data_IF_937503608859
#
_entry.id   IF_937503608859
#
_cell.length_a   1.000
_cell.length_b   1.000
_cell.length_c   1.000
_cell.angle_alpha   90.00
_cell.angle_beta   90.00
_cell.angle_gamma   90.00
#
_symmetry.space_group_name_H-M   'P 1'
#
loop_
_entity.id
_entity.type
_entity.pdbx_description
1 polymer ?
#
# COMPACT_ATOMS: atom_id res chain seq x y z
N UNK A 1 2.23 -21.64 -11.47
CA UNK A 1 3.36 -20.63 -11.65
C UNK A 1 2.54 -19.68 -11.73
N UNK A 2 2.40 -18.57 -12.93
CA UNK A 2 1.99 -17.57 -13.00
C UNK A 2 1.42 -16.82 -12.26
N UNK A 3 0.01 -17.58 -12.23
CA UNK A 3 -0.72 -17.56 -11.59
C UNK A 3 -0.74 -17.17 -9.69
N UNK A 4 0.03 -18.40 -9.13
CA UNK A 4 0.41 -18.13 -7.95
C UNK A 4 1.91 -16.67 -7.28
N UNK A 5 2.52 -16.33 -8.82
CA UNK A 5 2.86 -15.21 -8.42
C UNK A 5 2.30 -13.84 -8.79
N UNK A 6 1.28 -13.67 -9.64
CA UNK A 6 0.51 -12.65 -9.48
C UNK A 6 -0.52 -12.29 -8.51
N UNK A 7 -0.62 -14.12 -7.65
CA UNK A 7 -1.46 -13.55 -6.37
C UNK A 7 -0.78 -13.16 -4.96
N UNK A 8 0.63 -13.57 -5.31
CA UNK A 8 1.21 -13.27 -4.22
C UNK A 8 1.67 -11.79 -4.46
N UNK A 9 1.86 -11.45 -5.79
CA UNK A 9 1.87 -9.74 -5.80
C UNK A 9 0.79 -9.17 -5.61
N UNK A 10 -0.21 -9.42 -5.16
CA UNK A 10 -1.69 -8.68 -5.26
C UNK A 10 -1.45 -8.71 -3.52
N UNK A 11 -1.94 -9.78 -3.24
CA UNK A 11 -1.58 -9.95 -1.61
C UNK A 11 -0.44 -9.04 -0.71
N UNK A 12 0.96 -9.20 -1.54
CA UNK A 12 1.79 -8.12 -0.54
C UNK A 12 1.13 -7.07 -1.31
N UNK A 13 1.14 -6.62 -2.13
CA UNK A 13 0.58 -5.16 -2.66
C UNK A 13 -0.26 -4.80 -1.61
N UNK A 14 -1.93 -5.43 -1.26
CA UNK A 14 -3.13 -5.12 -0.63
C UNK A 14 -2.70 -4.87 0.88
N UNK A 15 -1.72 -5.75 1.12
CA UNK A 15 -0.99 -5.50 2.66
C UNK A 15 -0.24 -4.20 2.96
N UNK A 16 1.02 -3.80 1.90
CA UNK A 16 1.49 -2.78 2.14
C UNK A 16 1.21 -1.61 2.22
N UNK A 17 -0.40 -1.52 1.37
CA UNK A 17 -1.27 -0.55 0.93
C UNK A 17 -2.15 0.17 2.36
N UNK A 18 -2.40 -1.11 2.85
CA UNK A 18 -3.31 -0.92 3.78
C UNK A 18 -2.68 -0.32 5.28
N UNK A 19 -0.88 -0.90 5.39
CA UNK A 19 -0.84 -0.25 6.42
C UNK A 19 -0.28 1.11 6.31
N UNK A 20 0.12 1.80 4.82
CA UNK A 20 0.27 2.56 4.62
C UNK A 20 -0.93 3.77 4.77
N UNK A 21 -1.87 3.47 4.56
CA UNK A 21 -3.47 3.53 4.10
C UNK A 21 -3.26 4.23 5.74
N UNK A 22 -3.65 3.45 6.62
CA UNK A 22 -4.13 3.05 8.14
C UNK A 22 -3.22 4.45 8.36
N UNK A 23 -1.18 4.41 8.30
CA UNK A 23 -0.51 5.43 9.03
C UNK A 23 -0.63 7.08 8.37
N UNK A 24 -1.08 6.76 7.38
CA UNK A 24 -1.37 8.11 6.39
C UNK A 24 -2.79 8.99 7.28
N UNK A 25 -3.73 7.96 7.43
CA UNK A 25 -5.22 8.44 7.76
C UNK A 25 -5.04 8.90 9.01
N UNK A 26 -4.24 8.40 10.04
CA UNK A 26 -3.69 9.10 11.34
C UNK A 26 -3.49 10.62 11.76
N UNK A 27 -2.39 10.56 10.52
CA UNK A 27 -1.42 11.72 10.07
C UNK A 27 -2.75 12.77 9.74
N UNK A 28 -3.43 12.68 8.71
CA UNK A 28 -4.36 13.77 8.01
C UNK A 28 -5.17 14.09 9.21
N UNK A 29 -5.85 12.91 9.88
CA UNK A 29 -6.81 13.44 11.34
C UNK A 29 -5.98 14.23 12.13
N UNK A 30 -4.93 13.70 12.26
CA UNK A 30 -4.02 14.92 13.43
C UNK A 30 -4.06 16.21 13.11
N UNK A 31 -3.94 16.50 11.37
CA UNK A 31 -4.00 18.05 11.08
C UNK A 31 -5.57 18.73 10.56
N UNK A 32 -6.55 17.74 10.55
CA UNK A 32 -7.97 18.16 10.94
C UNK A 32 -8.06 18.91 12.08
N UNK A 33 -7.61 17.79 13.20
CA UNK A 33 -8.15 18.11 14.55
C UNK A 33 -6.91 19.54 14.89
N UNK A 34 -6.00 19.99 14.36
CA UNK A 34 -5.44 21.25 14.17
C UNK A 34 -6.00 22.17 13.26
N UNK A 35 -7.02 22.10 13.08
CA UNK A 35 -8.01 22.58 12.50
C UNK A 35 -7.57 23.12 10.66
N UNK A 36 -6.94 23.14 10.43
CA UNK A 36 -5.97 23.34 9.13
C UNK A 36 -6.53 22.95 8.03
N UNK A 37 -7.82 22.56 7.92
CA UNK A 37 -8.16 21.65 6.70
C UNK A 37 -9.57 21.60 6.85
N UNK A 38 -10.08 21.74 6.11
CA UNK A 38 -11.74 21.24 6.22
C UNK A 38 -12.36 19.84 6.05
N UNK A 39 -12.99 19.04 6.34
CA UNK A 39 -13.22 17.70 6.50
C UNK A 39 -13.34 16.86 4.91
N UNK A 40 -13.97 17.55 4.26
CA UNK A 40 -14.25 17.47 3.04
C UNK A 40 -12.83 17.26 1.63
N UNK A 41 -11.90 17.90 2.43
CA UNK A 41 -10.74 18.30 1.71
C UNK A 41 -9.78 16.80 2.46
N UNK A 42 -10.09 16.46 3.27
CA UNK A 42 -9.33 15.18 4.09
C UNK A 42 -9.46 13.62 3.06
N UNK A 43 -10.88 13.76 2.77
CA UNK A 43 -11.18 12.17 1.34
C UNK A 43 -10.08 12.68 0.32
N UNK A 44 -10.11 13.97 -0.11
CA UNK A 44 -10.04 14.25 -1.62
C UNK A 44 -8.20 14.14 -1.67
N UNK A 45 -7.15 14.46 -0.47
CA UNK A 45 -5.97 14.89 -0.14
C UNK A 45 -5.99 13.28 0.23
N UNK A 46 -6.61 12.36 1.19
CA UNK A 46 -6.07 11.27 1.06
C UNK A 46 -6.65 10.33 0.29
N UNK A 47 -7.00 10.28 -0.96
CA UNK A 47 -7.64 9.61 -2.10
C UNK A 47 -6.13 9.41 -2.91
N UNK A 48 -5.48 10.68 -3.19
CA UNK A 48 -4.89 11.22 -4.00
C UNK A 48 -3.09 10.74 -3.58
N UNK A 49 -2.82 10.85 -1.89
CA UNK A 49 -1.84 10.11 -1.29
C UNK A 49 -1.90 8.93 -1.89
N UNK A 50 -2.98 8.39 -1.22
CA UNK A 50 -3.07 6.40 -1.56
C UNK A 50 -2.84 6.34 -2.67
N UNK A 51 -2.94 6.74 -3.82
CA UNK A 51 -2.56 6.33 -5.43
C UNK A 51 -1.49 6.51 -5.60
N UNK A 52 -0.90 7.87 -5.38
CA UNK A 52 0.24 8.33 -4.78
C UNK A 52 1.80 7.16 -4.23
N UNK A 53 1.02 6.78 -3.16
CA UNK A 53 1.97 5.65 -2.20
C UNK A 53 1.77 3.92 -2.97
N UNK A 54 0.12 3.78 -3.85
CA UNK A 54 0.19 2.55 -3.94
C UNK A 54 1.16 2.53 -5.49
N UNK A 55 1.33 3.47 -6.69
CA UNK A 55 2.49 3.47 -7.19
C UNK A 55 4.11 3.32 -6.83
N UNK A 56 4.66 3.96 -5.89
CA UNK A 56 5.71 3.81 -5.67
C UNK A 56 6.03 2.67 -5.15
N UNK A 57 5.02 2.07 -4.14
CA UNK A 57 5.14 0.61 -3.91
C UNK A 57 4.78 -0.65 -4.75
N UNK A 58 4.78 -0.11 -6.16
CA UNK A 58 4.84 -1.16 -6.81
C UNK A 58 5.99 -2.44 -7.27
N UNK A 59 6.74 -1.74 -7.72
CA UNK A 59 8.06 -2.03 -7.15
C UNK A 59 8.58 -2.92 -6.29
N UNK A 60 8.58 -2.65 -5.19
CA UNK A 60 9.00 -3.10 -3.49
C UNK A 60 8.35 -4.35 -4.14
N UNK A 61 6.58 -4.31 -4.02
CA UNK A 61 5.70 -5.26 -3.65
C UNK A 61 6.14 -6.69 -5.09
N UNK A 62 6.21 -6.06 -6.25
CA UNK A 62 6.65 -7.39 -6.98
C UNK A 62 7.98 -8.20 -6.65
N UNK A 63 9.28 -7.12 -6.03
CA UNK A 63 10.02 -7.36 -5.58
C UNK A 63 10.18 -8.85 -4.63
N UNK A 64 9.84 -8.17 -3.68
CA UNK A 64 9.02 -8.96 -2.53
C UNK A 64 8.67 -10.42 -2.80
N UNK A 65 7.46 -10.29 -4.29
CA UNK A 65 6.78 -11.46 -3.99
C UNK A 65 7.53 -12.60 -4.81
N UNK A 66 8.38 -11.80 -5.90
CA UNK A 66 9.23 -12.54 -6.70
C UNK A 66 10.21 -13.73 -5.77
N UNK A 67 10.87 -12.74 -4.81
CA UNK A 67 11.59 -13.59 -3.65
C UNK A 67 11.07 -14.12 -2.51
N UNK A 68 9.31 -14.40 -2.75
CA UNK A 68 9.12 -14.99 -1.91
C UNK A 68 8.44 -16.28 -2.29
N UNK A 69 8.07 -16.59 -3.97
CA UNK A 69 7.66 -17.32 -4.49
C UNK A 69 8.51 -18.51 -5.16
N UNK A 70 9.60 -17.76 -5.05
CA UNK A 70 11.40 -17.95 -5.59
C UNK A 70 11.46 -19.14 -4.45
N UNK A 71 11.30 -17.98 -3.77
CA UNK A 71 12.10 -19.03 -1.78
C UNK A 71 10.98 -20.23 -1.69
N UNK A 72 10.10 -20.01 -1.89
CA UNK A 72 8.88 -21.21 -2.02
C UNK A 72 9.70 -22.33 -2.57
N UNK A 73 9.41 -21.93 -3.83
CA UNK A 73 9.80 -22.96 -5.45
C UNK A 73 11.31 -23.41 -4.75
N UNK A 74 12.10 -23.19 -4.22
CA UNK A 74 13.40 -23.60 -3.44
C UNK A 74 13.49 -24.45 -2.62
N UNK A 75 12.65 -24.39 -1.91
CA UNK A 75 12.58 -24.57 -0.62
C UNK A 75 11.39 -26.19 -0.52
N UNK A 76 10.42 -26.08 -1.54
CA UNK A 76 9.75 -27.02 -1.62
C UNK A 76 10.32 -27.88 -3.07
#
# INVERSE_FOLDING_TARGET
MVSDLLKTIFSVLAVLVIIIVSRKFIKILKMAVDGLISNEAIFSILGLKILLVSASFLVPSVFVSVLMVLGRMYRD
#
